data_IF_757339790771
#
_entry.id   IF_757339790771
#
_cell.length_a   1.000
_cell.length_b   1.000
_cell.length_c   1.000
_cell.angle_alpha   90.00
_cell.angle_beta   90.00
_cell.angle_gamma   90.00
#
_symmetry.space_group_name_H-M   'P 1'
#
loop_
_entity.id
_entity.type
_entity.pdbx_description
1 polymer ?
#
# COMPACT_ATOMS: atom_id res chain seq x y z
N UNK A 1 -7.31 62.84 -36.49
CA UNK A 1 -8.34 62.68 -35.23
C UNK A 1 -8.00 62.03 -34.02
N UNK A 2 -8.24 62.54 -33.38
CA UNK A 2 -7.69 62.27 -31.30
C UNK A 2 -7.27 61.61 -30.73
N UNK A 3 -6.54 61.58 -30.06
CA UNK A 3 -6.13 62.32 -28.60
C UNK A 3 -7.00 61.23 -27.74
N UNK A 4 -6.39 61.02 -26.59
CA UNK A 4 -5.60 61.30 -25.64
C UNK A 4 -6.32 60.92 -24.33
N UNK A 5 -5.21 59.99 -23.39
CA UNK A 5 -4.96 60.49 -21.94
C UNK A 5 -6.51 60.04 -20.94
N UNK A 6 -6.40 59.06 -20.37
CA UNK A 6 -6.85 58.94 -18.75
C UNK A 6 -6.61 57.74 -18.01
N UNK A 7 -5.13 58.05 -16.76
CA UNK A 7 -5.40 57.06 -15.67
C UNK A 7 -6.15 58.01 -14.46
N UNK A 8 -6.79 57.98 -13.58
CA UNK A 8 -7.01 58.02 -12.23
C UNK A 8 -8.21 57.25 -11.75
N UNK A 9 -8.11 57.10 -10.11
CA UNK A 9 -8.93 56.37 -8.88
C UNK A 9 -9.78 55.22 -9.55
N UNK A 10 -9.81 54.63 -8.31
CA UNK A 10 -10.35 55.02 -6.94
C UNK A 10 -9.63 53.56 -5.60
N UNK A 11 -9.00 54.27 -4.91
CA UNK A 11 -8.25 53.58 -4.38
C UNK A 11 -8.99 53.66 -2.80
N UNK A 12 -10.32 53.09 -2.78
CA UNK A 12 -11.54 53.18 -1.56
C UNK A 12 -11.88 52.31 -0.79
N UNK A 13 -11.04 50.88 -1.34
CA UNK A 13 -12.10 49.71 -0.66
C UNK A 13 -11.24 48.64 0.21
N UNK A 14 -10.86 49.45 0.99
CA UNK A 14 -8.89 48.47 1.98
C UNK A 14 -9.43 49.03 3.38
N UNK A 15 -10.30 49.97 4.27
CA UNK A 15 -10.40 50.45 5.36
C UNK A 15 -11.49 49.93 6.15
N UNK A 16 -12.33 49.34 5.49
CA UNK A 16 -13.66 49.39 6.66
C UNK A 16 -14.18 48.44 6.81
N UNK A 17 -13.10 47.36 7.41
CA UNK A 17 -13.13 45.55 7.79
C UNK A 17 -12.37 46.09 8.95
N UNK A 18 -12.01 46.87 9.60
CA UNK A 18 -11.11 46.80 10.96
C UNK A 18 -11.72 47.54 12.36
N UNK A 19 -12.65 47.47 12.36
CA UNK A 19 -13.35 48.07 13.71
C UNK A 19 -14.47 47.55 14.91
N UNK A 20 -14.20 45.91 13.88
CA UNK A 20 -16.12 45.94 14.81
C UNK A 20 -15.74 43.90 15.26
N UNK A 21 -14.99 44.23 16.44
CA UNK A 21 -15.37 43.09 16.97
C UNK A 21 -14.44 43.00 18.57
N UNK A 22 -13.98 44.14 18.41
CA UNK A 22 -13.06 45.05 19.90
C UNK A 22 -14.08 45.63 20.81
N UNK A 23 -15.60 45.28 21.28
CA UNK A 23 -16.36 45.62 22.27
C UNK A 23 -17.54 44.55 22.70
N UNK A 24 -17.83 43.93 23.51
CA UNK A 24 -19.00 43.38 24.22
C UNK A 24 -18.06 41.90 24.08
N UNK A 25 -18.16 40.70 25.03
CA UNK A 25 -18.46 41.31 26.48
C UNK A 25 -17.82 40.65 27.55
N UNK A 26 -17.24 41.10 28.66
CA UNK A 26 -16.95 41.38 29.86
C UNK A 26 -18.11 41.24 30.63
N UNK A 27 -19.13 40.56 30.96
CA UNK A 27 -20.06 40.54 32.17
C UNK A 27 -20.22 39.50 32.39
N UNK A 28 -20.28 38.83 33.41
CA UNK A 28 -20.80 37.90 34.33
C UNK A 28 -20.39 36.71 34.90
N UNK A 29 -19.07 37.21 35.97
CA UNK A 29 -18.65 36.35 36.91
C UNK A 29 -20.01 36.49 38.43
N UNK A 30 -20.74 35.52 38.52
CA UNK A 30 -21.44 35.02 39.28
C UNK A 30 -21.54 34.04 39.79
N UNK A 31 -21.10 33.41 40.91
CA UNK A 31 -20.75 32.38 41.52
C UNK A 31 -22.36 32.04 42.11
N UNK A 32 -22.44 30.26 41.74
CA UNK A 32 -23.24 30.16 41.91
C UNK A 32 -22.50 28.62 42.70
N UNK A 33 -22.84 28.28 43.97
CA UNK A 33 -22.37 27.30 44.96
C UNK A 33 -23.42 26.02 44.77
N UNK A 34 -23.36 25.25 44.05
CA UNK A 34 -24.27 23.77 44.13
C UNK A 34 -23.34 23.49 43.82
N UNK A 35 -23.42 22.64 45.52
CA UNK A 35 -22.86 21.01 45.45
C UNK A 35 -23.41 20.40 44.41
N UNK A 36 -22.66 19.68 44.03
CA UNK A 36 -22.78 18.51 42.78
C UNK A 36 -22.14 17.87 42.76
N UNK A 37 -21.88 16.86 43.54
CA UNK A 37 -20.75 15.86 43.76
C UNK A 37 -20.80 14.85 42.40
N UNK A 38 -20.00 15.52 41.15
CA UNK A 38 -19.41 14.88 40.38
C UNK A 38 -18.10 14.02 40.78
N UNK A 39 -18.19 12.75 40.92
CA UNK A 39 -17.37 11.79 41.34
C UNK A 39 -16.68 11.81 39.39
N UNK A 40 -15.41 12.87 39.87
CA UNK A 40 -14.36 12.62 38.57
C UNK A 40 -13.57 11.51 38.54
N UNK A 41 -14.39 10.50 37.96
CA UNK A 41 -13.82 9.49 37.64
C UNK A 41 -12.99 9.85 36.29
N UNK A 42 -11.33 9.52 36.86
CA UNK A 42 -10.37 9.64 36.49
C UNK A 42 -10.52 8.75 35.58
N UNK A 43 -11.15 8.54 34.50
CA UNK A 43 -10.57 7.37 33.20
C UNK A 43 -9.43 8.10 32.88
N UNK A 44 -8.62 7.52 33.46
CA UNK A 44 -6.95 7.49 33.17
C UNK A 44 -7.22 6.86 31.33
N UNK A 45 -7.28 7.61 30.64
CA UNK A 45 -6.78 7.10 29.08
C UNK A 45 -5.76 6.43 29.40
N UNK A 46 -5.61 5.11 29.22
CA UNK A 46 -4.25 4.48 28.92
C UNK A 46 -4.19 4.78 27.40
N UNK A 47 -2.69 5.18 27.62
CA UNK A 47 -2.18 5.86 26.53
C UNK A 47 -2.24 4.71 26.02
N UNK A 48 -2.34 4.22 25.08
CA UNK A 48 -2.09 3.12 23.86
C UNK A 48 -0.27 3.04 23.14
N UNK A 49 -0.18 1.86 23.78
CA UNK A 49 1.20 1.63 23.51
C UNK A 49 1.19 1.66 22.09
N UNK A 50 2.13 2.04 21.17
CA UNK A 50 2.51 2.61 20.39
C UNK A 50 3.11 1.17 19.53
N UNK A 51 1.80 0.40 18.84
CA UNK A 51 2.24 -1.12 18.33
C UNK A 51 3.29 -0.71 17.06
N UNK A 52 4.68 -1.87 17.64
CA UNK A 52 6.12 -1.73 16.77
C UNK A 52 5.64 -2.95 15.28
N UNK A 53 6.51 -3.21 14.35
CA UNK A 53 6.65 -3.96 13.29
C UNK A 53 6.79 -5.11 13.93
N UNK A 54 7.29 -5.52 14.69
CA UNK A 54 7.75 -6.77 15.36
C UNK A 54 6.89 -7.50 16.48
N UNK A 55 5.28 -6.62 16.67
CA UNK A 55 4.50 -7.24 17.32
C UNK A 55 2.87 -7.63 16.42
N UNK A 56 3.29 -7.18 15.01
CA UNK A 56 2.52 -7.82 13.79
C UNK A 56 2.58 -9.62 14.08
N UNK A 57 3.98 -10.23 14.03
CA UNK A 57 4.33 -11.39 14.10
C UNK A 57 3.05 -12.26 13.97
N UNK A 58 2.13 -12.07 15.48
CA UNK A 58 1.01 -13.43 15.28
C UNK A 58 -0.23 -13.13 14.48
N UNK A 59 0.08 -11.82 13.62
CA UNK A 59 -0.77 -11.81 12.80
C UNK A 59 -0.80 -12.68 11.17
N UNK A 60 0.33 -13.20 10.79
CA UNK A 60 0.53 -13.66 9.67
C UNK A 60 -0.02 -15.04 9.54
N UNK A 61 -0.58 -15.31 8.37
CA UNK A 61 -0.93 -16.36 8.69
C UNK A 61 0.20 -17.83 8.53
N UNK A 62 1.38 -17.50 7.31
CA UNK A 62 2.55 -18.10 7.38
C UNK A 62 3.64 -17.48 8.03
N UNK A 63 4.41 -18.29 7.91
CA UNK A 63 5.94 -17.96 8.50
C UNK A 63 7.02 -19.17 7.40
N UNK A 64 8.17 -18.33 7.27
CA UNK A 64 9.29 -18.55 6.51
C UNK A 64 8.97 -19.54 5.36
N UNK A 65 8.55 -18.93 4.60
CA UNK A 65 8.02 -19.56 3.37
C UNK A 65 8.92 -19.13 2.21
N UNK A 66 9.86 -20.16 1.92
CA UNK A 66 10.85 -20.51 0.76
C UNK A 66 10.17 -19.47 -0.68
N UNK A 67 8.87 -20.66 -1.04
CA UNK A 67 7.92 -20.04 -2.32
C UNK A 67 6.94 -19.50 -2.83
N UNK A 68 6.76 -18.24 -3.25
CA UNK A 68 5.51 -17.88 -3.49
C UNK A 68 5.12 -17.81 -4.73
N UNK A 69 3.44 -17.73 -4.50
CA UNK A 69 2.64 -17.71 -5.45
C UNK A 69 1.44 -17.35 -4.96
N UNK A 70 0.74 -16.37 -5.86
CA UNK A 70 -0.69 -15.50 -5.64
C UNK A 70 -1.92 -16.70 -5.47
N UNK A 71 -2.15 -17.29 -4.40
CA UNK A 71 -3.43 -18.25 -3.98
C UNK A 71 -4.23 -17.34 -4.88
N UNK A 72 -5.07 -18.64 -5.85
CA UNK A 72 -6.55 -18.80 -6.85
C UNK A 72 -7.71 -18.65 -5.62
N UNK A 73 -7.41 -18.06 -4.59
CA UNK A 73 -8.63 -17.99 -3.63
C UNK A 73 -9.79 -17.00 -4.19
N UNK A 74 -11.17 -17.54 -4.46
CA UNK A 74 -12.18 -16.47 -4.43
C UNK A 74 -12.23 -15.35 -3.28
N UNK A 75 -12.35 -14.08 -3.87
CA UNK A 75 -12.52 -12.73 -3.52
C UNK A 75 -13.20 -12.88 -2.23
N UNK A 76 -14.19 -13.47 -2.12
CA UNK A 76 -15.35 -13.69 -0.95
C UNK A 76 -14.94 -14.71 -0.20
N UNK A 77 -13.87 -15.74 -0.55
CA UNK A 77 -13.87 -16.64 0.54
C UNK A 77 -12.43 -16.04 1.40
N UNK A 78 -11.06 -14.90 0.67
CA UNK A 78 -10.28 -14.75 1.16
C UNK A 78 -10.44 -13.86 2.60
N UNK A 79 -11.46 -13.02 2.92
CA UNK A 79 -11.88 -12.79 4.24
C UNK A 79 -11.83 -13.62 4.86
N UNK A 80 -11.42 -13.51 5.97
CA UNK A 80 -11.49 -15.00 7.08
C UNK A 80 -10.30 -16.34 6.90
N UNK A 81 -9.90 -16.24 5.53
CA UNK A 81 -8.98 -17.14 5.39
C UNK A 81 -7.32 -16.21 5.97
N UNK A 82 -7.18 -15.25 5.63
CA UNK A 82 -5.95 -14.13 5.96
C UNK A 82 -6.78 -13.12 6.96
N UNK A 83 -5.69 -12.30 7.84
CA UNK A 83 -6.27 -11.56 8.61
C UNK A 83 -5.42 -9.98 7.96
N UNK A 84 -6.94 -9.58 7.73
CA UNK A 84 -6.61 -7.94 7.17
C UNK A 84 -6.05 -6.53 7.69
N UNK A 85 -5.42 -6.14 7.06
CA UNK A 85 -4.13 -5.07 7.61
C UNK A 85 -5.24 -3.80 8.38
N UNK A 86 -5.63 -3.38 9.31
CA UNK A 86 -6.50 -2.25 9.69
C UNK A 86 -5.44 -0.82 9.12
N UNK A 87 -6.29 0.35 9.04
CA UNK A 87 -5.66 1.44 8.62
C UNK A 87 -4.47 2.03 9.69
N UNK A 88 -4.59 1.58 11.33
CA UNK A 88 -3.74 2.20 12.09
C UNK A 88 -1.87 0.98 11.16
N UNK A 89 -2.29 -0.11 11.14
CA UNK A 89 -1.38 -1.38 10.61
C UNK A 89 -0.90 -0.79 9.60
N UNK A 90 -1.65 -0.27 8.80
CA UNK A 90 -1.13 0.20 7.67
C UNK A 90 -0.20 1.48 7.82
N UNK A 91 0.00 2.53 8.56
CA UNK A 91 0.40 3.61 8.72
C UNK A 91 2.19 3.39 8.83
N UNK A 92 2.07 1.92 9.99
CA UNK A 92 3.14 1.69 10.49
C UNK A 92 3.89 0.74 9.18
N UNK A 93 3.61 0.19 8.22
CA UNK A 93 4.32 -0.35 6.77
C UNK A 93 4.16 0.51 5.63
N UNK A 94 3.57 1.21 5.47
CA UNK A 94 3.68 2.40 4.56
C UNK A 94 3.87 3.60 4.85
N UNK A 95 4.95 3.79 5.76
CA UNK A 95 5.54 4.54 6.23
C UNK A 95 5.90 6.05 5.12
N UNK A 96 5.95 6.21 4.64
CA UNK A 96 6.27 7.24 2.94
C UNK A 96 5.40 7.92 2.88
N UNK A 97 4.45 7.65 3.00
CA UNK A 97 2.96 8.30 2.55
C UNK A 97 2.08 8.15 1.45
N UNK A 98 3.18 7.18 0.50
CA UNK A 98 3.13 7.74 -1.32
C UNK A 98 1.84 6.97 -1.48
N UNK A 99 1.26 5.30 -0.73
CA UNK A 99 0.18 4.80 -0.83
C UNK A 99 -0.59 5.18 0.00
N UNK A 100 -2.24 5.14 -0.48
CA UNK A 100 -3.07 5.42 0.03
C UNK A 100 -3.58 4.14 0.54
N UNK A 101 -4.34 4.30 1.96
CA UNK A 101 -5.24 3.23 2.76
C UNK A 101 -5.98 3.08 1.88
N UNK A 102 -6.30 1.83 1.13
CA UNK A 102 -7.66 1.23 0.54
C UNK A 102 -8.41 0.39 1.05
N UNK A 103 -8.50 -0.15 2.35
CA UNK A 103 -8.80 -1.20 3.24
C UNK A 103 -10.30 -1.01 3.32
N UNK A 104 -11.28 -0.92 2.04
CA UNK A 104 -12.88 -1.17 2.07
C UNK A 104 -12.85 -1.72 0.57
N UNK A 105 -14.66 -2.38 1.01
CA UNK A 105 -14.95 -3.35 -0.50
C UNK A 105 -13.73 -4.24 -0.91
N UNK A 106 -13.36 -4.39 -2.34
CA UNK A 106 -12.85 -5.25 -2.94
C UNK A 106 -11.00 -5.14 -2.58
N UNK A 107 -10.66 -3.65 -2.70
CA UNK A 107 -9.28 -3.23 -2.61
C UNK A 107 -8.53 -3.55 -1.00
N UNK A 108 -8.18 -4.64 -0.63
CA UNK A 108 -7.45 -4.91 0.84
C UNK A 108 -6.10 -5.16 0.63
N UNK A 109 -5.59 -5.00 2.00
CA UNK A 109 -4.41 -5.83 2.31
C UNK A 109 -3.78 -6.51 3.50
N UNK A 110 -3.66 -7.73 3.15
CA UNK A 110 -3.55 -8.40 4.41
C UNK A 110 -2.71 -9.25 4.36
N UNK A 111 -2.49 -9.72 6.59
CA UNK A 111 -1.03 -10.52 6.47
C UNK A 111 -0.82 -11.40 5.63
N UNK A 112 0.27 -11.71 5.14
CA UNK A 112 0.58 -13.20 4.62
C UNK A 112 1.52 -14.27 5.09
N UNK A 113 2.67 -13.62 5.35
CA UNK A 113 3.60 -14.48 5.90
C UNK A 113 4.91 -13.37 6.25
N UNK A 114 4.87 -13.70 7.90
CA UNK A 114 6.49 -13.71 8.51
C UNK A 114 7.46 -14.51 7.81
N UNK A 115 8.85 -13.76 7.84
CA UNK A 115 10.08 -14.09 7.62
C UNK A 115 10.98 -13.94 8.24
N UNK A 116 12.29 -14.79 9.01
CA UNK A 116 12.92 -14.68 10.12
C UNK A 116 14.38 -14.87 9.18
N UNK A 117 14.61 -14.51 7.96
CA UNK A 117 16.02 -15.36 7.72
C UNK A 117 17.48 -14.33 7.47
N UNK A 118 17.25 -12.84 8.26
CA UNK A 118 17.92 -12.32 8.89
C UNK A 118 17.74 -11.40 10.08
N UNK A 119 18.31 -11.92 10.95
CA UNK A 119 18.19 -11.29 12.38
C UNK A 119 18.27 -9.91 12.82
N UNK A 120 19.38 -9.34 11.64
CA UNK A 120 19.05 -7.79 12.28
C UNK A 120 17.81 -7.03 11.51
N UNK A 121 17.27 -7.95 10.31
CA UNK A 121 15.92 -7.15 9.77
C UNK A 121 14.86 -7.21 10.15
N UNK A 122 13.73 -6.75 9.72
CA UNK A 122 12.44 -7.35 9.72
C UNK A 122 11.98 -7.44 8.57
N UNK A 123 11.75 -8.81 8.12
CA UNK A 123 11.09 -9.32 6.97
C UNK A 123 9.90 -9.47 6.96
N UNK A 124 9.01 -9.34 6.09
CA UNK A 124 7.43 -9.51 5.58
C UNK A 124 6.62 -9.48 4.36
N UNK A 125 5.78 -10.34 4.11
CA UNK A 125 5.07 -10.66 3.05
C UNK A 125 3.68 -9.97 3.15
N UNK A 126 2.84 -9.28 2.55
CA UNK A 126 1.43 -9.03 2.44
C UNK A 126 1.09 -9.21 1.09
N UNK A 127 -0.10 -9.87 0.99
CA UNK A 127 -0.87 -9.38 0.02
C UNK A 127 -1.89 -8.26 -0.36
N UNK A 128 -1.78 -8.04 -1.29
CA UNK A 128 -2.17 -6.64 -1.77
C UNK A 128 -3.26 -6.91 -2.58
N UNK A 129 -4.31 -6.73 -2.30
CA UNK A 129 -5.69 -7.15 -3.63
C UNK A 129 -5.80 -5.56 -4.06
N UNK A 130 -5.80 -4.94 -5.45
CA UNK A 130 -6.21 -3.65 -5.89
C UNK A 130 -7.05 -4.08 -7.32
N UNK A 131 -8.45 -4.26 -7.09
CA UNK A 131 -9.41 -4.43 -8.10
C UNK A 131 -8.68 -3.36 -9.01
N UNK A 132 -8.59 -2.13 -8.66
CA UNK A 132 -8.10 -0.78 -10.03
C UNK A 132 -6.98 -1.08 -10.81
N UNK A 133 -6.42 -2.12 -9.82
CA UNK A 133 -5.06 -2.26 -10.63
C UNK A 133 -5.33 -3.80 -11.36
N UNK A 134 -5.93 -4.33 -11.16
CA UNK A 134 -6.82 -5.86 -11.52
C UNK A 134 -5.56 -7.18 -11.17
N UNK A 135 -4.77 -6.63 -10.21
CA UNK A 135 -3.89 -7.69 -9.78
C UNK A 135 -3.46 -7.70 -8.16
N UNK A 136 -3.65 -8.96 -7.69
CA UNK A 136 -3.12 -9.38 -6.81
C UNK A 136 -1.47 -9.55 -6.06
N UNK A 137 -1.21 -8.77 -5.52
CA UNK A 137 0.08 -8.40 -5.12
C UNK A 137 0.74 -9.28 -4.21
N UNK A 138 1.72 -10.02 -4.19
CA UNK A 138 2.47 -10.42 -2.97
C UNK A 138 4.02 -9.50 -2.73
N UNK A 139 3.64 -8.49 -1.63
CA UNK A 139 4.93 -7.79 -1.91
C UNK A 139 5.67 -7.77 -0.22
N UNK A 140 7.08 -8.65 -0.51
CA UNK A 140 7.95 -8.38 0.22
C UNK A 140 8.64 -6.80 0.95
N UNK A 141 8.08 -6.86 2.22
CA UNK A 141 8.69 -5.72 2.96
C UNK A 141 9.59 -5.70 3.84
N UNK A 142 11.00 -4.94 3.40
CA UNK A 142 11.93 -4.92 4.18
C UNK A 142 11.99 -3.88 5.04
N UNK A 143 12.97 -3.87 6.87
CA UNK A 143 12.56 -2.96 7.35
C UNK A 143 13.85 -3.27 8.23
N UNK A 144 14.58 -2.66 9.05
CA UNK A 144 15.74 -2.38 9.98
C UNK A 144 14.71 -2.73 11.30
N UNK A 145 16.04 -2.85 12.59
CA UNK A 145 15.98 -3.52 13.64
C UNK A 145 14.48 -2.64 14.45
N UNK A 146 14.88 -1.40 14.09
CA UNK A 146 13.94 -0.22 14.62
C UNK A 146 12.61 -0.12 14.20
N UNK A 147 12.22 -0.52 13.01
CA UNK A 147 11.15 -0.61 11.86
C UNK A 147 11.17 0.05 11.11
N UNK A 148 12.03 0.80 10.97
CA UNK A 148 12.56 1.68 9.85
C UNK A 148 12.62 0.86 8.55
N UNK A 149 11.53 1.90 7.41
CA UNK A 149 11.45 1.02 5.80
C UNK A 149 12.80 1.05 5.35
N UNK A 150 13.53 0.23 4.78
CA UNK A 150 14.38 -0.01 4.08
C UNK A 150 14.26 -0.27 2.56
N UNK A 151 13.33 -1.62 1.92
CA UNK A 151 13.35 -1.43 0.60
C UNK A 151 12.17 -2.54 0.61
N UNK A 152 11.55 -2.78 -0.65
CA UNK A 152 10.34 -3.51 -0.87
C UNK A 152 10.68 -4.05 -2.20
N UNK A 153 10.18 -5.32 -2.60
CA UNK A 153 9.72 -5.59 -4.15
C UNK A 153 8.72 -6.83 -3.98
N UNK A 154 8.11 -6.81 -5.18
CA UNK A 154 7.00 -8.09 -5.67
C UNK A 154 7.70 -9.11 -5.78
N UNK A 155 7.09 -10.40 -4.93
CA UNK A 155 7.60 -11.88 -4.85
C UNK A 155 7.01 -12.40 -6.02
N UNK A 156 5.69 -11.83 -6.08
CA UNK A 156 4.43 -12.69 -6.93
C UNK A 156 3.77 -11.78 -6.97
N UNK A 157 2.76 -12.25 -7.95
CA UNK A 157 1.42 -11.70 -8.71
C UNK A 157 0.59 -12.16 -9.54
N UNK A 158 -0.57 -11.75 -9.56
CA UNK A 158 -1.79 -11.97 -10.20
C UNK A 158 -2.37 -11.09 -10.78
N UNK A 159 -1.80 -10.67 -12.46
CA UNK A 159 -2.86 -9.99 -12.82
C UNK A 159 -3.34 -9.96 -14.56
N UNK A 160 -4.94 -9.72 -14.85
CA UNK A 160 -5.84 -9.67 -15.96
C UNK A 160 -6.15 -8.58 -16.03
N UNK A 161 -6.58 -8.09 -17.34
CA UNK A 161 -7.49 -7.68 -17.73
C UNK A 161 -7.63 -7.37 -19.76
N UNK A 162 -9.13 -8.14 -19.85
CA UNK A 162 -9.41 -7.93 -20.90
C UNK A 162 -8.94 -8.87 -22.28
N UNK A 163 -7.72 -9.75 -21.49
CA UNK A 163 -7.09 -10.58 -22.96
C UNK A 163 -5.73 -10.48 -22.52
N UNK A 164 -5.18 -9.58 -22.33
CA UNK A 164 -3.82 -9.69 -20.92
C UNK A 164 -3.66 -10.11 -19.69
N UNK A 165 -2.96 -10.79 -19.64
CA UNK A 165 -2.59 -11.71 -18.19
C UNK A 165 -0.87 -11.39 -17.44
N UNK A 166 -0.51 -11.03 -16.41
CA UNK A 166 0.42 -11.25 -15.60
C UNK A 166 0.63 -12.44 -14.80
N UNK A 167 1.57 -13.19 -14.59
CA UNK A 167 1.75 -13.96 -13.47
C UNK A 167 3.02 -13.86 -12.93
N UNK A 168 3.60 -13.22 -11.87
CA UNK A 168 4.38 -14.13 -11.51
C UNK A 168 4.84 -14.72 -10.06
N UNK A 169 5.48 -16.05 -10.08
CA UNK A 169 5.97 -16.98 -8.73
C UNK A 169 7.48 -17.00 -8.81
N UNK A 170 7.86 -17.25 -7.59
CA UNK A 170 9.10 -17.48 -7.19
C UNK A 170 9.23 -18.37 -6.08
N UNK A 171 10.74 -18.38 -5.96
CA UNK A 171 11.12 -18.84 -4.50
C UNK A 171 12.25 -18.34 -4.03
N UNK A 172 13.29 -18.26 -3.08
CA UNK A 172 14.40 -17.76 -2.29
C UNK A 172 15.20 -19.20 -3.02
N UNK A 173 16.45 -19.36 -3.13
CA UNK A 173 17.63 -20.11 -3.31
C UNK A 173 18.75 -19.87 -2.92
N UNK A 174 18.76 -18.93 -2.10
CA UNK A 174 19.48 -18.78 -0.92
C UNK A 174 18.70 -18.29 0.46
N UNK A 175 19.26 -17.78 1.47
CA UNK A 175 18.75 -16.60 2.28
C UNK A 175 18.58 -15.16 1.80
N UNK A 176 19.53 -14.95 1.01
CA UNK A 176 19.69 -13.47 0.68
C UNK A 176 19.49 -12.94 -0.86
N UNK A 177 18.80 -14.95 -1.69
CA UNK A 177 18.52 -14.42 -3.28
C UNK A 177 17.18 -14.99 -3.37
N UNK A 178 16.46 -14.16 -3.79
CA UNK A 178 15.07 -14.86 -4.69
C UNK A 178 15.10 -14.65 -6.19
N UNK A 179 14.73 -15.53 -6.61
CA UNK A 179 14.13 -15.86 -8.22
C UNK A 179 13.02 -15.94 -8.45
N UNK A 180 12.14 -14.78 -9.54
CA UNK A 180 11.35 -14.63 -9.81
C UNK A 180 11.14 -15.48 -11.24
N UNK A 181 9.76 -16.43 -11.85
CA UNK A 181 10.07 -15.96 -13.10
C UNK A 181 8.30 -15.61 -13.44
N UNK A 182 8.28 -14.09 -14.60
CA UNK A 182 7.32 -13.20 -14.48
C UNK A 182 6.78 -14.45 -16.05
N UNK A 183 5.28 -14.65 -16.56
CA UNK A 183 4.95 -14.53 -17.63
C UNK A 183 3.69 -13.37 -17.95
N UNK A 184 4.11 -12.88 -19.02
CA UNK A 184 2.94 -11.65 -19.76
C UNK A 184 2.39 -12.30 -21.01
N UNK A 185 1.23 -12.41 -21.38
CA UNK A 185 0.49 -12.34 -22.53
C UNK A 185 -0.64 -12.00 -22.35
N UNK A 186 -0.40 -11.42 -23.43
CA UNK A 186 -2.00 -11.15 -24.55
C UNK A 186 -2.40 -12.05 -25.31
N UNK A 187 -3.99 -12.29 -25.65
CA UNK A 187 -4.67 -12.65 -26.52
C UNK A 187 -5.22 -11.95 -27.33
N UNK A 188 -5.02 -12.09 -29.05
CA UNK A 188 -6.00 -11.55 -29.35
C UNK A 188 -6.96 -12.50 -30.71
N UNK A 189 -8.11 -12.19 -30.88
CA UNK A 189 -9.14 -12.86 -31.53
C UNK A 189 -9.09 -12.16 -32.88
N UNK A 190 -8.84 -13.34 -33.99
CA UNK A 190 -8.63 -13.11 -35.43
C UNK A 190 -9.48 -13.81 -36.00
N UNK A 191 -10.71 -12.68 -36.89
CA UNK A 191 -11.70 -12.89 -37.18
C UNK A 191 -11.08 -13.16 -38.40
N UNK A 192 -10.87 -14.31 -39.34
CA UNK A 192 -10.28 -14.70 -40.62
C UNK A 192 -10.68 -16.08 -41.48
N UNK A 193 -12.33 -16.33 -41.39
CA UNK A 193 -13.00 -16.88 -41.87
C UNK A 193 -13.19 -18.56 -40.99
N UNK A 194 -12.09 -18.54 -40.32
CA UNK A 194 -12.08 -19.28 -38.79
C UNK A 194 -11.41 -18.40 -37.79
N UNK A 195 -12.27 -18.42 -36.40
CA UNK A 195 -12.24 -17.99 -35.54
C UNK A 195 -10.62 -18.06 -35.35
N UNK A 196 -9.54 -18.01 -34.98
CA UNK A 196 -8.28 -18.16 -34.43
C UNK A 196 -7.80 -17.64 -32.92
N UNK A 197 -7.46 -17.95 -32.04
CA UNK A 197 -7.12 -17.26 -30.88
C UNK A 197 -5.22 -17.42 -31.39
N UNK A 198 -4.86 -15.97 -31.15
CA UNK A 198 -3.28 -15.84 -30.55
C UNK A 198 -3.26 -15.78 -29.22
N UNK A 199 -2.03 -15.97 -28.75
CA UNK A 199 -1.11 -15.96 -27.40
C UNK A 199 -0.03 -15.24 -27.70
N UNK A 200 0.87 -14.34 -27.52
CA UNK A 200 1.52 -13.41 -27.88
C UNK A 200 2.01 -13.04 -25.86
N UNK A 201 3.64 -13.41 -25.99
CA UNK A 201 3.93 -12.69 -24.59
C UNK A 201 5.44 -13.12 -24.29
N UNK A 202 5.81 -12.83 -22.88
CA UNK A 202 7.07 -12.86 -23.07
C UNK A 202 7.09 -13.54 -21.58
N UNK A 203 7.79 -14.94 -21.32
CA UNK A 203 8.28 -14.95 -19.90
C UNK A 203 10.12 -14.70 -19.80
N UNK A 204 10.28 -14.01 -18.39
CA UNK A 204 10.95 -13.37 -17.89
C UNK A 204 11.53 -13.83 -16.51
N UNK A 205 12.93 -13.87 -16.53
CA UNK A 205 13.61 -14.71 -15.06
C UNK A 205 14.15 -13.65 -14.36
N UNK A 206 13.84 -13.11 -13.02
CA UNK A 206 14.50 -11.92 -12.28
C UNK A 206 15.19 -12.25 -11.23
N UNK A 207 16.67 -12.44 -11.18
CA UNK A 207 16.83 -12.53 -9.84
C UNK A 207 16.68 -11.45 -8.89
N UNK A 208 16.63 -11.41 -7.64
CA UNK A 208 16.66 -10.28 -6.51
C UNK A 208 17.47 -10.65 -5.12
N UNK A 209 18.51 -9.56 -5.30
CA UNK A 209 19.56 -9.76 -4.38
C UNK A 209 19.47 -8.91 -3.19
N UNK A 210 19.10 -9.39 -1.73
CA UNK A 210 18.83 -8.68 -0.58
C UNK A 210 20.39 -8.60 -0.01
N UNK A 211 20.75 -7.15 0.16
CA UNK A 211 21.88 -6.39 0.82
C UNK A 211 22.02 -7.38 2.32
N UNK A 212 22.82 -7.43 2.85
CA UNK A 212 23.53 -7.10 4.17
C UNK A 212 22.46 -5.80 4.78
N UNK A 213 22.41 -4.82 4.52
CA UNK A 213 21.79 -3.44 4.61
C UNK A 213 20.07 -3.52 4.25
N UNK A 214 19.68 -4.36 4.15
CA UNK A 214 18.63 -4.71 3.64
C UNK A 214 18.31 -4.35 2.41
N UNK A 215 19.17 -3.39 1.22
CA UNK A 215 18.93 -3.42 0.02
C UNK A 215 18.34 -4.38 -1.07
N UNK A 216 17.93 -3.69 -1.58
CA UNK A 216 17.42 -5.05 -2.91
C UNK A 216 17.91 -5.01 -4.68
N UNK A 217 18.57 -5.42 -4.96
CA UNK A 217 19.14 -5.62 -6.13
C UNK A 217 18.47 -5.97 -7.34
N UNK A 218 18.07 -5.83 -8.51
CA UNK A 218 17.28 -6.63 -9.18
C UNK A 218 18.22 -7.39 -10.83
N UNK A 219 18.21 -7.79 -11.05
CA UNK A 219 18.95 -8.30 -12.54
C UNK A 219 18.03 -9.51 -13.22
N UNK A 220 17.87 -9.00 -14.26
CA UNK A 220 16.94 -9.82 -14.91
C UNK A 220 17.40 -11.05 -15.59
N UNK A 221 17.75 -12.29 -15.83
CA UNK A 221 18.68 -13.30 -15.76
C UNK A 221 18.24 -14.26 -17.06
N UNK A 222 17.33 -14.25 -17.80
CA UNK A 222 16.77 -14.73 -19.08
C UNK A 222 15.26 -14.44 -19.41
N UNK A 223 15.17 -13.98 -20.91
CA UNK A 223 13.81 -13.59 -21.31
C UNK A 223 13.66 -14.83 -22.36
N UNK A 224 12.50 -15.23 -23.17
CA UNK A 224 12.00 -16.46 -23.88
C UNK A 224 10.67 -15.44 -24.50
N UNK A 225 10.65 -15.16 -25.83
CA UNK A 225 9.38 -14.93 -26.02
C UNK A 225 8.32 -15.99 -26.50
N UNK A 226 7.01 -15.60 -25.81
CA UNK A 226 5.74 -16.98 -26.11
C UNK A 226 5.28 -16.32 -27.77
N UNK A 227 4.57 -17.55 -28.60
CA UNK A 227 3.97 -17.23 -29.12
C UNK A 227 3.30 -18.56 -29.74
N UNK A 228 1.59 -18.76 -29.63
CA UNK A 228 0.85 -19.71 -29.80
C UNK A 228 -0.15 -19.35 -30.62
N UNK A 229 -0.90 -20.61 -31.24
CA UNK A 229 -2.30 -19.82 -31.84
C UNK A 229 -2.98 -21.59 -31.98
N UNK A 230 -3.99 -20.97 -31.65
CA UNK A 230 -5.11 -21.82 -30.80
C UNK A 230 -5.99 -21.94 -31.59
#
# INVERSE_FOLDING_TARGET
MHAAVSTYENHRMKKAILYISLLLSIAACTENKNNLSSETGKTTVEARQSLSLTDLKGRFKYTDLDSFQVDTMDWETRPGFYQELDSSTFKLIWQDGKRNFIGQGYDRDYYYSWQTRNPELIEFVVLTQDESSYCDLLQYCIYDKNGKAIDNFILAASCGDGGWVYQSSGKFITEDTYEEVSVETESEIVASGNIKEIIEGDSIVTRFIIGKDGKVTKKEISKARIREEI
#
